data_IF_603580077826
#
_entry.id   IF_603580077826
#
_cell.length_a   1.000
_cell.length_b   1.000
_cell.length_c   1.000
_cell.angle_alpha   90.00
_cell.angle_beta   90.00
_cell.angle_gamma   90.00
#
_symmetry.space_group_name_H-M   'P 1'
#
loop_
_entity.id
_entity.type
_entity.pdbx_description
1 polymer ?
#
# COMPACT_ATOMS: atom_id res chain seq x y z
N UNK A 1 -10.75 16.81 -16.29
CA UNK A 1 -10.85 16.40 -15.40
C UNK A 1 -10.72 15.18 -16.18
N UNK A 2 -9.54 13.91 -15.82
CA UNK A 2 -9.51 12.81 -16.30
C UNK A 2 -10.03 11.74 -15.23
N UNK A 3 -10.72 10.49 -15.84
CA UNK A 3 -11.17 9.48 -14.75
C UNK A 3 -10.55 8.54 -14.68
N UNK A 4 -10.37 8.21 -13.54
CA UNK A 4 -9.73 7.08 -13.07
C UNK A 4 -8.38 7.22 -12.99
N UNK A 5 -8.08 8.36 -12.06
CA UNK A 5 -6.80 9.17 -12.17
C UNK A 5 -7.68 9.71 -10.69
N UNK A 6 -6.25 9.93 -9.82
CA UNK A 6 -6.14 10.58 -8.59
C UNK A 6 -6.89 12.25 -9.20
N UNK A 7 -7.82 13.05 -8.62
CA UNK A 7 -8.33 13.76 -8.67
C UNK A 7 -8.01 15.79 -7.68
N UNK A 8 -7.59 14.56 -6.08
CA UNK A 8 -7.05 15.49 -5.34
C UNK A 8 -5.70 16.11 -5.71
N UNK A 9 -5.85 17.35 -5.39
CA UNK A 9 -4.56 17.93 -5.96
C UNK A 9 -3.15 17.41 -5.11
N UNK A 10 -3.53 17.50 -3.56
CA UNK A 10 -2.37 17.77 -2.99
C UNK A 10 -1.72 16.00 -2.97
N UNK A 11 -2.90 14.72 -2.57
CA UNK A 11 -2.79 13.63 -3.18
C UNK A 11 -1.93 13.34 -4.51
N UNK A 12 -2.42 14.06 -5.22
CA UNK A 12 -1.58 13.56 -7.02
C UNK A 12 0.02 14.18 -6.67
N UNK A 13 0.14 15.23 -6.11
CA UNK A 13 1.16 16.09 -5.98
C UNK A 13 2.04 14.91 -5.30
N UNK A 14 1.90 14.28 -3.90
CA UNK A 14 2.46 13.68 -3.19
C UNK A 14 2.27 12.06 -3.90
N UNK A 15 1.64 11.57 -4.22
CA UNK A 15 2.29 10.67 -5.20
C UNK A 15 2.99 10.84 -6.53
N UNK A 16 3.24 12.04 -7.14
CA UNK A 16 4.21 11.72 -8.18
C UNK A 16 5.25 11.99 -7.68
N UNK A 17 5.50 12.31 -6.29
CA UNK A 17 7.15 12.51 -5.63
C UNK A 17 7.88 11.02 -5.51
N UNK A 18 6.53 10.00 -5.07
CA UNK A 18 6.87 8.20 -5.18
C UNK A 18 7.73 7.86 -5.54
N UNK A 19 9.05 7.22 -5.27
CA UNK A 19 10.15 6.40 -6.08
C UNK A 19 9.99 5.09 -5.12
N UNK A 20 10.89 4.38 -6.37
CA UNK A 20 11.47 2.75 -5.64
C UNK A 20 11.88 3.07 -4.72
N UNK A 21 11.14 2.34 -3.21
CA UNK A 21 11.63 2.15 -2.09
C UNK A 21 10.89 3.14 -1.05
N UNK A 22 10.24 3.53 -1.86
CA UNK A 22 9.38 5.03 -0.47
C UNK A 22 8.00 3.96 -0.21
N UNK A 23 7.48 4.34 1.16
CA UNK A 23 6.58 3.96 1.77
C UNK A 23 5.85 4.96 2.05
N UNK A 24 4.23 4.57 1.34
CA UNK A 24 3.64 5.34 1.22
C UNK A 24 1.97 4.54 2.51
N UNK A 25 2.19 5.03 3.56
CA UNK A 25 1.11 4.54 5.01
C UNK A 25 -0.45 5.13 4.73
N UNK A 26 -0.92 3.91 4.38
CA UNK A 26 -2.69 4.10 4.56
C UNK A 26 -3.30 4.15 5.94
N UNK A 27 -3.44 5.50 6.56
CA UNK A 27 -4.09 4.90 7.91
C UNK A 27 -5.56 5.17 8.22
N UNK A 28 -6.25 4.28 8.90
CA UNK A 28 -7.72 4.86 9.99
C UNK A 28 -7.46 5.20 10.26
N UNK A 29 -9.10 6.48 10.79
CA UNK A 29 -9.12 7.36 11.35
C UNK A 29 -8.28 7.82 12.62
N UNK A 30 -7.99 6.36 13.63
CA UNK A 30 -7.32 6.51 15.23
C UNK A 30 -5.89 6.82 15.27
N UNK A 31 -5.13 6.02 13.72
CA UNK A 31 -3.64 6.71 13.89
C UNK A 31 -3.21 7.53 14.60
N UNK A 32 -1.87 7.53 15.29
CA UNK A 32 -1.07 8.47 15.08
C UNK A 32 0.00 9.01 14.26
N UNK A 33 0.03 10.10 14.07
CA UNK A 33 0.60 10.16 12.30
C UNK A 33 1.63 11.40 13.66
N UNK A 34 3.27 11.39 12.78
CA UNK A 34 4.20 11.87 12.90
C UNK A 34 3.85 13.24 12.72
N UNK A 35 4.17 14.60 14.22
CA UNK A 35 3.92 16.35 13.88
C UNK A 35 4.74 16.52 12.90
N UNK A 36 5.65 16.26 11.82
CA UNK A 36 6.25 16.42 10.68
C UNK A 36 6.12 15.81 9.19
N UNK A 37 4.79 14.83 9.65
CA UNK A 37 4.91 14.02 8.63
C UNK A 37 4.09 14.67 7.61
N UNK A 38 4.51 14.09 6.37
CA UNK A 38 3.79 14.45 5.11
C UNK A 38 2.29 13.68 4.71
N UNK A 39 1.40 14.46 5.48
CA UNK A 39 -0.01 14.04 5.92
C UNK A 39 -0.85 14.68 4.56
N UNK A 40 -1.62 13.49 4.06
CA UNK A 40 -2.62 14.05 3.47
C UNK A 40 -4.37 13.61 3.88
N UNK A 41 -4.92 14.12 5.05
CA UNK A 41 -6.23 13.64 5.36
C UNK A 41 -7.67 14.16 4.15
N UNK A 42 -7.67 12.82 4.07
CA UNK A 42 -8.83 12.44 3.50
C UNK A 42 -10.33 12.21 3.85
N UNK A 43 -10.14 11.46 5.13
CA UNK A 43 -11.29 11.28 5.90
C UNK A 43 -11.85 12.55 6.46
N UNK A 44 -13.40 12.59 5.68
CA UNK A 44 -14.28 13.59 6.23
C UNK A 44 -15.40 13.45 6.94
N UNK A 45 -15.70 12.38 7.01
CA UNK A 45 -16.79 11.90 8.18
C UNK A 45 -16.67 10.36 8.56
N UNK A 46 -17.18 9.97 9.21
CA UNK A 46 -17.04 8.61 9.57
C UNK A 46 -17.12 7.75 8.92
N UNK A 47 -16.44 6.60 8.45
CA UNK A 47 -16.28 5.49 7.61
C UNK A 47 -16.21 5.92 6.26
N UNK A 48 -15.91 7.44 5.86
CA UNK A 48 -15.52 8.14 4.44
C UNK A 48 -14.54 8.85 4.00
N UNK A 49 -13.55 8.31 2.81
CA UNK A 49 -13.89 7.04 2.20
C UNK A 49 -12.87 6.09 3.23
N UNK A 50 -13.47 5.04 3.11
CA UNK A 50 -12.61 3.92 3.83
C UNK A 50 -11.35 3.66 3.45
N UNK A 51 -10.42 3.14 4.19
CA UNK A 51 -8.63 2.23 3.50
C UNK A 51 -9.36 1.58 2.56
N UNK A 52 -9.89 0.80 2.50
CA UNK A 52 -10.58 -0.40 1.42
C UNK A 52 -10.51 0.58 0.06
N UNK A 53 -11.19 2.02 0.27
CA UNK A 53 -11.57 2.76 -0.99
C UNK A 53 -10.15 3.53 -1.44
N UNK A 54 -9.23 3.89 -0.23
CA UNK A 54 -8.26 4.27 -0.70
C UNK A 54 -6.98 3.65 -1.54
N UNK A 55 -6.92 1.98 -0.80
CA UNK A 55 -5.86 0.84 -0.90
C UNK A 55 -6.84 0.48 -2.38
N UNK A 56 -7.79 0.17 -2.75
CA UNK A 56 -8.21 -0.05 -3.98
C UNK A 56 -8.07 0.73 -5.31
N UNK A 57 -8.17 2.34 -4.97
CA UNK A 57 -7.28 3.10 -5.96
C UNK A 57 -6.07 3.18 -5.79
N UNK A 58 -5.29 3.29 -4.73
CA UNK A 58 -3.81 2.72 -4.96
C UNK A 58 -2.88 2.22 -5.59
N UNK A 59 -3.69 0.94 -5.77
CA UNK A 59 -3.40 -0.77 -6.35
C UNK A 59 -3.88 -0.38 -7.90
N UNK A 60 -4.01 0.98 -8.52
CA UNK A 60 -3.84 1.21 -10.09
C UNK A 60 -3.39 2.20 -10.01
N UNK A 61 -2.74 3.24 -9.84
CA UNK A 61 -1.98 4.15 -9.25
C UNK A 61 -0.37 3.90 -9.23
N UNK A 62 0.10 2.79 -8.32
CA UNK A 62 1.53 2.29 -8.20
C UNK A 62 1.50 1.04 -8.25
N UNK A 63 2.88 0.36 -8.45
CA UNK A 63 3.52 -0.90 -8.16
C UNK A 63 3.39 -0.53 -7.03
N UNK A 64 4.15 -1.84 -6.22
CA UNK A 64 4.55 -2.34 -4.91
C UNK A 64 5.07 -3.56 -4.68
N UNK A 65 6.06 -3.64 -3.76
CA UNK A 65 7.15 -4.38 -3.78
C UNK A 65 6.99 -5.42 -2.31
N UNK A 66 6.38 -4.36 -1.68
CA UNK A 66 5.62 -5.16 -0.37
C UNK A 66 4.51 -4.64 0.00
N UNK A 67 3.73 -5.40 0.89
CA UNK A 67 2.45 -4.76 2.16
C UNK A 67 2.23 -5.10 3.09
N UNK A 68 3.08 -3.97 3.70
CA UNK A 68 2.82 -4.27 5.60
C UNK A 68 1.34 -3.97 5.89
N UNK A 69 1.34 -4.49 7.17
CA UNK A 69 0.28 -4.05 7.98
C UNK A 69 -0.19 -4.46 9.34
N UNK A 70 -0.56 -3.99 10.11
CA UNK A 70 -0.91 -4.47 11.82
C UNK A 70 -1.07 -5.90 11.77
N UNK A 71 -0.04 -6.99 12.15
CA UNK A 71 -0.18 -7.75 12.88
C UNK A 71 -1.79 -8.18 13.34
N UNK A 72 -2.44 -7.09 13.78
CA UNK A 72 -3.83 -7.41 14.83
C UNK A 72 -4.87 -7.37 13.36
N UNK A 73 -4.38 -7.07 12.37
CA UNK A 73 -5.44 -7.18 11.65
C UNK A 73 -5.47 -8.55 11.09
N UNK A 74 -4.61 -9.40 10.82
CA UNK A 74 -4.70 -10.85 10.87
C UNK A 74 -4.82 -11.70 11.63
N UNK A 75 -4.96 -11.32 12.98
CA UNK A 75 -5.13 -11.82 14.29
C UNK A 75 -6.21 -12.07 14.83
N UNK A 76 -7.08 -10.40 14.44
CA UNK A 76 -8.13 -10.07 15.01
C UNK A 76 -8.76 -9.83 14.25
N UNK A 77 -8.83 -9.60 12.75
CA UNK A 77 -10.00 -8.61 11.79
C UNK A 77 -9.73 -9.52 10.53
N UNK A 78 -9.76 -11.46 10.42
CA UNK A 78 -9.84 -12.07 9.46
C UNK A 78 -10.75 -11.46 7.49
N UNK A 79 -11.69 -11.05 8.05
CA UNK A 79 -12.52 -10.45 7.03
C UNK A 79 -11.63 -9.17 6.70
N UNK A 80 -11.05 -8.65 7.06
CA UNK A 80 -10.08 -7.29 6.57
C UNK A 80 -8.91 -8.04 6.17
N UNK A 81 -8.03 -8.84 7.08
CA UNK A 81 -7.40 -9.43 6.05
C UNK A 81 -7.60 -9.91 4.86
N UNK A 82 -8.66 -10.71 4.63
CA UNK A 82 -9.06 -11.36 3.53
C UNK A 82 -9.31 -10.15 2.16
N UNK A 83 -9.77 -9.16 2.76
CA UNK A 83 -9.99 -7.96 1.90
C UNK A 83 -8.74 -7.35 1.14
N UNK A 84 -7.62 -7.28 2.29
CA UNK A 84 -6.21 -6.73 2.37
C UNK A 84 -5.85 -7.63 0.92
N UNK A 85 -6.04 -9.19 1.07
CA UNK A 85 -5.82 -10.37 0.20
C UNK A 85 -6.26 -9.74 -1.04
N UNK A 86 -7.34 -10.09 -1.80
CA UNK A 86 -7.87 -9.66 -2.17
C UNK A 86 -7.91 -8.20 -3.12
N UNK A 87 -7.73 -7.15 -2.50
CA UNK A 87 -7.46 -5.82 -3.31
C UNK A 87 -5.62 -6.18 -3.46
N UNK A 88 -4.86 -7.03 -3.11
CA UNK A 88 -3.38 -7.16 -3.77
C UNK A 88 -2.87 -8.28 -4.09
N UNK A 89 -4.39 -9.04 -4.44
CA UNK A 89 -4.13 -10.29 -5.55
C UNK A 89 -3.31 -9.92 -6.76
N UNK A 90 -2.56 -10.85 -7.35
CA UNK A 90 -1.45 -10.48 -8.34
C UNK A 90 -0.63 -9.06 -8.25
N UNK A 91 -0.31 -8.49 -7.12
CA UNK A 91 0.43 -7.57 -6.96
C UNK A 91 2.06 -7.64 -7.06
N UNK A 92 2.56 -9.56 -7.06
CA UNK A 92 3.81 -9.82 -7.03
C UNK A 92 4.45 -9.45 -6.26
N UNK A 93 3.65 -9.25 -4.73
CA UNK A 93 4.44 -8.36 -3.42
C UNK A 93 3.97 -9.20 -2.23
N UNK A 94 4.73 -9.61 -1.22
CA UNK A 94 4.31 -10.41 -0.05
C UNK A 94 3.92 -9.59 0.71
N UNK A 95 3.11 -9.90 1.96
CA UNK A 95 2.64 -9.63 2.95
C UNK A 95 3.61 -9.69 4.34
N UNK A 96 3.37 -8.29 5.21
CA UNK A 96 4.53 -8.48 6.22
C UNK A 96 3.63 -7.87 7.32
N UNK A 97 3.52 -8.91 8.42
CA UNK A 97 2.77 -8.48 9.69
C UNK A 97 4.12 -7.92 10.07
N UNK A 98 3.16 -6.28 10.71
CA UNK A 98 4.07 -5.53 11.55
C UNK A 98 3.29 -5.19 12.77
N UNK A 99 4.30 -5.22 14.13
CA UNK A 99 3.60 -5.04 15.33
C UNK A 99 2.78 -3.57 15.47
N UNK A 100 1.62 -3.36 15.89
CA UNK A 100 1.07 -2.01 16.13
C UNK A 100 2.12 -0.62 16.60
N UNK A 101 2.95 -1.22 17.38
CA UNK A 101 4.08 0.37 17.80
C UNK A 101 5.13 0.35 16.13
N UNK A 102 5.61 -0.82 15.95
CA UNK A 102 6.40 -0.75 14.91
C UNK A 102 5.78 0.23 13.65
N UNK A 103 4.93 -0.40 13.61
CA UNK A 103 3.78 0.58 12.39
C UNK A 103 4.00 2.46 12.70
N UNK A 104 3.95 2.81 14.31
CA UNK A 104 3.72 4.07 14.59
C UNK A 104 4.90 4.55 14.98
N UNK A 105 6.11 3.81 15.33
CA UNK A 105 7.40 4.42 16.10
C UNK A 105 8.60 4.41 14.81
N UNK A 106 8.28 3.34 13.82
CA UNK A 106 9.43 3.11 12.58
C UNK A 106 8.74 3.73 11.28
N UNK A 107 7.72 2.91 11.16
CA UNK A 107 7.15 2.74 9.59
C UNK A 107 6.92 4.44 9.58
N UNK A 108 5.85 4.70 10.17
CA UNK A 108 6.00 5.85 9.96
C UNK A 108 6.28 7.41 9.92
N UNK A 109 7.53 7.50 10.67
CA UNK A 109 8.37 8.36 10.81
C UNK A 109 9.54 8.53 8.89
N UNK A 110 9.12 7.24 8.95
CA UNK A 110 9.84 6.44 7.47
C UNK A 110 8.62 6.90 6.35
N UNK A 111 7.61 7.07 6.12
CA UNK A 111 6.53 7.04 5.41
C UNK A 111 7.00 8.31 4.52
N UNK A 112 6.88 8.29 3.38
CA UNK A 112 7.30 9.25 2.49
C UNK A 112 5.63 10.28 1.81
N UNK A 113 4.62 9.89 2.23
CA UNK A 113 3.22 10.17 2.46
C UNK A 113 2.21 9.43 3.45
N UNK A 114 1.41 9.78 4.40
CA UNK A 114 1.12 9.65 5.10
C UNK A 114 -0.96 9.94 4.63
N UNK A 115 -1.76 8.70 4.28
CA UNK A 115 -3.05 9.33 3.92
C UNK A 115 -3.65 8.79 4.89
N UNK A 116 -4.63 10.01 5.66
CA UNK A 116 -5.37 9.46 6.71
C UNK A 116 -7.15 9.27 5.97
N UNK A 117 -7.52 8.01 6.23
CA UNK A 117 -9.20 7.82 5.78
C UNK A 117 -10.05 8.22 6.80
N UNK A 118 -11.31 8.54 6.59
CA UNK A 118 -12.27 8.19 7.69
C UNK A 118 -12.41 7.12 8.28
N UNK A 119 -11.72 5.89 8.11
CA UNK A 119 -12.17 4.11 8.43
C UNK A 119 -12.12 4.03 9.91
N UNK A 120 -13.23 3.57 10.33
CA UNK A 120 -13.14 3.20 11.77
C UNK A 120 -12.97 1.07 12.05
N UNK A 121 -12.11 0.90 10.48
CA UNK A 121 -12.20 -0.18 10.74
C UNK A 121 -10.55 -0.33 11.68
N UNK A 122 -10.79 -1.33 12.47
CA UNK A 122 -9.79 -1.46 13.58
C UNK A 122 -8.55 -1.43 12.94
N UNK A 123 -7.34 -1.21 13.76
CA UNK A 123 -5.68 -1.68 13.22
C UNK A 123 -5.87 -1.49 11.42
N UNK A 124 -6.88 -0.63 10.54
CA UNK A 124 -6.70 -0.78 9.36
C UNK A 124 -5.29 0.25 8.65
N UNK A 125 -4.30 -0.30 9.12
CA UNK A 125 -3.04 0.45 8.96
C UNK A 125 -1.99 -0.37 7.70
N UNK A 126 -1.90 0.37 6.72
CA UNK A 126 -0.89 -0.15 5.50
C UNK A 126 -0.11 0.08 4.94
N UNK A 127 1.15 -0.09 5.02
CA UNK A 127 2.14 0.25 4.27
C UNK A 127 2.67 -0.07 3.47
N UNK A 128 2.34 0.81 2.29
CA UNK A 128 3.12 -0.12 0.72
C UNK A 128 4.33 0.93 0.83
N UNK A 129 5.04 -0.49 0.02
CA UNK A 129 6.73 -0.23 -0.37
C UNK A 129 6.36 -0.27 -1.72
N UNK A 130 6.82 1.03 -2.10
CA UNK A 130 6.64 1.49 -3.52
C UNK A 130 7.37 0.64 -4.68
N UNK A 131 6.97 0.01 -5.98
CA UNK A 131 7.94 -0.32 -6.79
C UNK A 131 7.75 0.10 -7.69
N UNK A 132 9.08 -0.69 -9.03
CA UNK A 132 9.00 -0.44 -10.47
C UNK A 132 7.63 -1.19 -11.03
N UNK A 133 7.51 -0.56 -12.42
CA UNK A 133 6.65 -1.85 -12.69
C UNK A 133 7.39 -3.25 -13.48
N UNK A 134 7.47 -3.91 -13.06
CA UNK A 134 8.43 -5.10 -13.41
C UNK A 134 8.06 -5.42 -15.28
N UNK A 135 6.87 -5.28 -15.65
CA UNK A 135 6.71 -5.15 -17.41
C UNK A 135 7.67 -4.36 -17.89
N UNK A 136 7.08 -3.06 -17.78
CA UNK A 136 7.44 -1.90 -18.45
C UNK A 136 9.35 -1.72 -18.29
N UNK A 137 9.79 -2.01 -17.10
CA UNK A 137 11.18 -2.11 -17.29
C UNK A 137 12.00 -2.77 -17.64
N UNK A 138 11.84 -4.13 -17.68
CA UNK A 138 12.68 -5.30 -18.35
C UNK A 138 11.55 -5.70 -19.80
N UNK A 139 11.62 -5.00 -20.55
CA UNK A 139 11.22 -4.76 -21.91
C UNK A 139 11.64 -5.30 -23.17
N UNK A 140 13.50 -4.99 -22.63
CA UNK A 140 13.95 -4.82 -24.11
C UNK A 140 14.47 -6.52 -24.28
N UNK A 141 15.30 -6.97 -25.45
CA UNK A 141 15.03 -8.50 -25.71
C UNK A 141 16.61 -8.87 -24.81
N UNK A 142 17.16 -8.16 -24.93
CA UNK A 142 18.73 -8.02 -24.51
C UNK A 142 19.59 -7.95 -23.07
N UNK A 143 18.11 -7.70 -22.13
CA UNK A 143 18.53 -7.83 -20.92
C UNK A 143 18.15 -9.28 -20.20
N UNK A 144 19.15 -9.51 -19.34
CA UNK A 144 18.89 -10.61 -18.23
C UNK A 144 18.03 -9.96 -16.66
N UNK A 145 17.41 -10.71 -16.56
CA UNK A 145 16.00 -10.29 -15.55
C UNK A 145 16.48 -10.64 -14.33
N UNK A 146 16.83 -10.40 -13.57
CA UNK A 146 16.94 -10.73 -11.93
C UNK A 146 16.19 -11.99 -11.72
N UNK A 147 16.27 -13.02 -11.08
CA UNK A 147 15.41 -13.68 -10.97
C UNK A 147 14.17 -13.73 -9.93
N UNK A 148 14.53 -12.46 -9.14
CA UNK A 148 13.39 -11.94 -8.07
C UNK A 148 12.04 -11.39 -9.04
N UNK A 149 12.39 -10.74 -10.20
CA UNK A 149 11.34 -9.84 -11.01
C UNK A 149 10.84 -11.05 -11.88
N UNK A 150 11.73 -11.91 -12.65
CA UNK A 150 10.75 -13.08 -12.95
C UNK A 150 9.75 -13.71 -11.75
N UNK A 151 9.95 -14.14 -11.09
CA UNK A 151 8.94 -14.44 -10.47
C UNK A 151 8.19 -13.70 -9.84
N UNK A 152 8.17 -12.33 -9.28
CA UNK A 152 6.84 -11.46 -9.41
C UNK A 152 6.48 -11.06 -10.87
N UNK A 153 6.50 -11.21 -11.80
CA UNK A 153 6.03 -11.02 -12.92
C UNK A 153 5.60 -12.43 -12.83
N UNK A 154 5.75 -13.89 -12.73
CA UNK A 154 4.82 -15.22 -12.40
C UNK A 154 3.67 -14.67 -11.50
N UNK A 155 4.05 -14.32 -10.24
CA UNK A 155 2.76 -13.90 -9.31
C UNK A 155 1.92 -13.21 -9.94
N UNK A 156 2.74 -11.99 -10.64
CA UNK A 156 1.39 -10.95 -11.44
C UNK A 156 0.28 -11.70 -12.28
N UNK A 157 0.99 -12.50 -13.22
CA UNK A 157 0.41 -12.88 -14.31
C UNK A 157 -0.77 -14.32 -13.93
N UNK A 158 -0.18 -14.62 -12.64
CA UNK A 158 -1.39 -16.41 -12.05
C UNK A 158 -2.01 -15.46 -11.10
N UNK A 159 -1.96 -14.21 -11.27
CA UNK A 159 -2.99 -13.98 -9.94
C UNK A 159 -2.83 -14.37 -8.31
N UNK A 160 -1.38 -14.34 -7.83
CA UNK A 160 -0.91 -15.37 -6.93
C UNK A 160 -1.37 -14.24 -5.70
N UNK A 161 -2.44 -14.98 -4.71
CA UNK A 161 -2.85 -14.40 -3.61
C UNK A 161 -1.69 -13.96 -2.44
N UNK A 162 -1.56 -12.86 -2.33
CA UNK A 162 -0.62 -12.52 -0.99
C UNK A 162 0.22 -13.36 0.03
N UNK A 163 1.12 -14.05 0.10
CA UNK A 163 0.86 -14.62 1.55
C UNK A 163 2.25 -14.02 2.38
N UNK A 164 2.01 -13.92 3.61
CA UNK A 164 2.66 -13.88 4.92
C UNK A 164 4.11 -14.21 5.02
N UNK A 165 4.82 -13.49 4.71
CA UNK A 165 6.31 -13.80 4.71
C UNK A 165 6.62 -13.56 5.93
N UNK A 166 7.63 -14.61 6.59
CA UNK A 166 8.25 -14.55 7.96
C UNK A 166 9.28 -13.60 7.93
#
# INVERSE_FOLDING_TARGET
>A
MIPNRILHPGLAQAMATVGHGDIVLVTDAGFPIPKDANRIDLGFYAGLPDVIDILKMLRKEMFVEAIGFDTAVRDRHPDLYKTFQDIYTGAGAPFLAIPHEELVEVVAPKAKVIIRSGSFNAWANVALTAATDPFAWFNEPDIDILPAYVERRRMMRENVVPELKD
#
